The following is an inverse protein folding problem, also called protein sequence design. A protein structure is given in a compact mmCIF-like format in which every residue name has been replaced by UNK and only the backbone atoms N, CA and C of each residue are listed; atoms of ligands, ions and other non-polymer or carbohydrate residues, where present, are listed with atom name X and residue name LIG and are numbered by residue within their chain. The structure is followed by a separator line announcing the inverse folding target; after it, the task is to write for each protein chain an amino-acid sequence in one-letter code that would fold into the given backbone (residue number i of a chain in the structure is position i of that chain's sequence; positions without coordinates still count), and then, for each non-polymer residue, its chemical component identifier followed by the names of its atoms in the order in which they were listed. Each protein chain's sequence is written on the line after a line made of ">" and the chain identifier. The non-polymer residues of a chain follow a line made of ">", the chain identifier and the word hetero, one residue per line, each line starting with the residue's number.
data_IF_824745863449
#
_entry.id   IF_824745863449
#
_cell.length_a   1.000
_cell.length_b   1.000
_cell.length_c   1.000
_cell.angle_alpha   90.00
_cell.angle_beta   90.00
_cell.angle_gamma   90.00
#
_symmetry.space_group_name_H-M   'P 1'
#
loop_
_entity.id
_entity.type
_entity.pdbx_description
1 polymer ?
#
# COMPACT_ATOMS: atom_id res chain seq x y z
N UNK A 1 -7.94 7.39 22.47
CA UNK A 1 -7.71 6.67 21.08
C UNK A 1 -7.49 8.29 20.41
N UNK A 2 -6.50 8.14 19.36
CA UNK A 2 -5.94 8.88 18.62
C UNK A 2 -5.41 8.40 17.68
N UNK A 3 -6.24 7.90 16.49
CA UNK A 3 -6.39 7.59 15.26
C UNK A 3 -4.53 8.30 14.44
N UNK A 4 -3.41 7.92 14.81
CA UNK A 4 -2.52 8.35 13.94
C UNK A 4 -2.50 8.24 13.07
N UNK A 5 -2.97 9.69 11.74
CA UNK A 5 -2.86 9.21 10.24
C UNK A 5 -1.36 10.29 9.65
N UNK A 6 -0.92 9.26 8.48
CA UNK A 6 -0.12 10.13 7.61
C UNK A 6 -0.51 9.71 6.09
N UNK A 7 -0.51 11.15 5.80
CA UNK A 7 -0.98 10.90 4.45
C UNK A 7 0.57 11.47 3.28
N UNK A 8 0.87 10.57 2.53
CA UNK A 8 1.50 10.55 1.31
C UNK A 8 0.95 11.34 -0.07
N UNK A 9 0.67 12.54 -0.23
CA UNK A 9 0.17 12.90 -1.83
C UNK A 9 1.22 13.19 -2.74
N UNK A 10 1.93 12.15 -3.26
CA UNK A 10 2.99 12.31 -4.36
C UNK A 10 2.75 11.28 -5.19
N UNK A 11 2.64 11.04 -6.22
CA UNK A 11 2.79 10.57 -7.77
C UNK A 11 4.30 9.84 -7.45
N UNK A 12 3.86 8.60 -7.90
CA UNK A 12 5.23 7.52 -8.03
C UNK A 12 4.31 6.36 -9.40
N UNK A 13 5.79 5.73 -9.69
CA UNK A 13 5.50 4.80 -10.65
C UNK A 13 5.63 3.30 -9.83
N UNK A 14 4.85 2.34 -9.86
CA UNK A 14 5.03 1.32 -9.25
C UNK A 14 4.82 0.12 -10.35
N UNK A 15 5.84 -0.70 -10.83
CA UNK A 15 5.77 -1.78 -11.78
C UNK A 15 5.07 -2.83 -11.21
N UNK A 16 4.40 -3.33 -12.27
CA UNK A 16 3.49 -4.88 -11.63
C UNK A 16 4.59 -5.94 -12.18
N UNK A 17 4.25 -6.86 -11.44
CA UNK A 17 4.89 -8.28 -11.72
C UNK A 17 4.18 -9.10 -12.84
N UNK A 18 2.56 -8.69 -12.61
CA UNK A 18 1.42 -9.61 -13.80
C UNK A 18 1.48 -10.75 -13.23
N UNK A 19 1.53 -11.03 -12.00
CA UNK A 19 1.23 -12.69 -11.06
C UNK A 19 -0.33 -12.20 -10.58
N UNK A 20 -0.87 -11.26 -10.62
CA UNK A 20 -2.34 -11.23 -9.98
C UNK A 20 -2.89 -12.39 -10.41
N UNK A 21 -4.10 -12.85 -9.20
CA UNK A 21 -5.12 -14.17 -9.71
C UNK A 21 -5.88 -13.49 -10.21
N UNK A 22 -6.45 -12.66 -10.34
CA UNK A 22 -7.79 -12.20 -10.59
C UNK A 22 -7.26 -11.45 -12.57
N UNK A 23 -5.97 -11.31 -12.58
CA UNK A 23 -5.88 -11.30 -14.69
C UNK A 23 -5.24 -12.53 -14.65
N UNK A 24 -5.70 -13.75 -15.01
CA UNK A 24 -5.45 -15.01 -15.38
C UNK A 24 -5.17 -15.29 -16.87
N UNK A 25 -5.39 -13.93 -17.52
CA UNK A 25 -4.91 -14.33 -19.04
C UNK A 25 -4.30 -13.34 -19.43
N UNK A 26 -3.51 -12.25 -18.01
CA UNK A 26 -2.68 -11.38 -18.35
C UNK A 26 -2.97 -10.65 -19.49
N UNK A 27 -4.45 -10.34 -19.42
CA UNK A 27 -4.61 -9.14 -20.88
C UNK A 27 -5.02 -7.66 -20.29
N UNK A 28 -5.27 -7.72 -18.99
CA UNK A 28 -6.18 -6.30 -18.40
C UNK A 28 -4.82 -5.45 -17.14
N UNK A 29 -3.86 -6.05 -16.44
CA UNK A 29 -2.97 -4.96 -15.75
C UNK A 29 -2.05 -4.95 -16.96
N UNK A 30 -1.78 -3.35 -16.82
CA UNK A 30 -0.38 -3.19 -17.50
C UNK A 30 0.66 -3.14 -16.91
N UNK A 31 1.60 -2.71 -17.24
CA UNK A 31 3.01 -2.91 -16.89
C UNK A 31 3.52 -2.57 -15.76
N UNK A 32 2.49 -1.29 -15.64
CA UNK A 32 2.73 -0.16 -13.90
C UNK A 32 1.56 0.70 -13.91
N UNK A 33 1.41 1.04 -13.09
CA UNK A 33 0.60 1.97 -12.29
C UNK A 33 1.14 3.16 -11.88
N UNK A 34 0.43 4.03 -11.82
CA UNK A 34 0.82 5.29 -11.09
C UNK A 34 -0.06 5.31 -9.52
N UNK A 35 0.85 5.54 -8.44
CA UNK A 35 0.41 5.77 -7.29
C UNK A 35 0.60 6.95 -6.77
N UNK A 36 -1.33 8.03 -6.53
CA UNK A 36 -1.01 9.04 -6.51
C UNK A 36 -1.11 9.49 -4.71
N UNK A 37 -1.34 8.23 -3.89
CA UNK A 37 -1.59 8.58 -2.74
C UNK A 37 -1.53 7.69 -1.77
N UNK A 38 -0.82 7.61 -0.89
CA UNK A 38 -0.93 6.94 0.19
C UNK A 38 -1.17 7.03 1.55
N UNK A 39 -2.03 6.21 2.50
CA UNK A 39 -2.41 7.47 3.69
C UNK A 39 -2.47 6.01 4.50
N UNK A 40 -1.50 6.37 5.57
CA UNK A 40 -1.38 5.22 6.61
C UNK A 40 -2.07 5.72 7.88
N UNK A 41 -2.86 4.22 8.64
CA UNK A 41 -3.58 4.95 9.94
C UNK A 41 -3.05 3.77 10.98
N UNK A 42 -2.88 4.63 12.27
CA UNK A 42 -2.88 3.84 13.49
C UNK A 42 -3.71 3.71 13.95
N UNK A 43 -4.64 2.57 14.86
CA UNK A 43 -5.66 2.05 15.47
C UNK A 43 -5.52 1.42 16.55
N UNK A 44 -5.98 1.89 17.82
CA UNK A 44 -5.73 1.27 18.28
C UNK A 44 -7.31 1.32 19.47
N UNK A 45 -7.39 -0.37 19.63
CA UNK A 45 -8.45 -1.18 19.73
C UNK A 45 -9.46 -0.81 21.07
N UNK A 46 -8.04 -0.71 22.04
CA UNK A 46 -8.01 -0.70 23.77
C UNK A 46 -8.31 -2.08 24.16
N UNK A 47 -7.51 -3.41 23.17
CA UNK A 47 -7.37 -4.57 23.42
C UNK A 47 -5.60 -5.07 23.76
N UNK A 48 -4.84 -3.78 23.94
CA UNK A 48 -3.82 -3.75 24.02
C UNK A 48 -2.48 -3.88 22.45
N UNK A 49 -3.54 -4.12 21.79
CA UNK A 49 -2.74 -4.48 20.50
C UNK A 49 -3.10 -2.94 19.61
N UNK A 50 -1.82 -2.68 18.80
CA UNK A 50 -1.98 -1.48 17.69
C UNK A 50 -1.91 -1.64 16.31
N UNK A 51 -2.91 -1.61 15.68
CA UNK A 51 -3.05 -2.03 14.44
C UNK A 51 -2.54 -0.81 13.20
N UNK A 52 -2.01 -1.48 11.96
CA UNK A 52 -1.67 -0.35 11.11
C UNK A 52 -2.33 -0.83 9.66
N UNK A 53 -2.85 -0.55 9.02
CA UNK A 53 -3.63 -0.67 7.67
C UNK A 53 -2.89 1.04 6.55
N UNK A 54 -2.72 0.74 5.48
CA UNK A 54 -2.77 1.72 3.92
C UNK A 54 -3.70 1.87 3.08
N UNK A 55 -4.53 3.00 2.83
CA UNK A 55 -5.36 3.07 1.75
C UNK A 55 -3.88 3.55 0.29
N UNK A 56 -4.13 3.43 -0.48
CA UNK A 56 -3.38 3.46 -1.57
C UNK A 56 -4.11 3.63 -2.66
N UNK A 57 -4.20 4.95 -3.48
CA UNK A 57 -4.96 5.56 -4.50
C UNK A 57 -3.78 5.13 -5.46
N UNK A 58 -4.61 4.75 -6.78
CA UNK A 58 -4.18 4.20 -8.30
C UNK A 58 -4.66 4.34 -9.52
N UNK A 59 -4.08 4.50 -10.13
CA UNK A 59 -4.71 4.14 -11.17
C UNK A 59 -5.26 3.23 -12.64
N UNK A 60 -4.45 2.42 -11.46
CA UNK A 60 -4.44 1.03 -12.43
C UNK A 60 -6.23 0.11 -11.56
N UNK A 61 -6.53 -0.88 -12.84
CA UNK A 61 -7.24 -1.97 -12.44
C UNK A 61 -7.45 -2.48 -11.46
N UNK A 62 -9.10 -2.73 -11.45
CA UNK A 62 -9.19 -3.64 -10.14
C UNK A 62 -8.06 -5.25 -10.20
N UNK A 63 -7.96 -5.38 -10.81
CA UNK A 63 -7.42 -6.95 -11.72
C UNK A 63 -5.81 -6.76 -10.19
N UNK A 64 -5.11 -5.35 -10.36
CA UNK A 64 -3.95 -5.32 -9.96
C UNK A 64 -3.88 -6.03 -8.65
N UNK A 65 -5.41 -6.23 -7.86
CA UNK A 65 -5.15 -7.16 -6.84
C UNK A 65 -4.16 -8.26 -6.36
N UNK A 66 -4.05 -8.57 -5.78
CA UNK A 66 -2.60 -10.24 -5.44
C UNK A 66 -1.40 -9.92 -6.57
N UNK A 67 -1.27 -9.03 -7.33
CA UNK A 67 0.19 -8.29 -7.62
C UNK A 67 1.19 -8.19 -6.66
N UNK A 68 2.24 -9.30 -7.23
CA UNK A 68 3.46 -9.21 -5.98
C UNK A 68 3.82 -7.42 -6.03
N UNK A 69 4.21 -7.47 -7.38
CA UNK A 69 5.17 -6.09 -7.79
C UNK A 69 4.75 -4.72 -7.12
N UNK A 70 3.06 -5.29 -7.56
CA UNK A 70 2.54 -3.85 -6.74
C UNK A 70 2.84 -3.31 -4.92
N UNK A 71 2.42 -4.88 -4.46
CA UNK A 71 2.71 -4.82 -2.89
C UNK A 71 4.46 -4.30 -2.55
N UNK A 72 5.22 -4.56 -3.24
CA UNK A 72 6.58 -4.84 -3.21
C UNK A 72 6.76 -2.94 -3.46
N UNK A 73 6.52 -2.63 -4.60
CA UNK A 73 6.78 -1.28 -4.83
C UNK A 73 5.96 0.02 -4.05
N UNK A 74 5.00 -0.84 -3.23
CA UNK A 74 4.27 0.17 -2.53
C UNK A 74 5.46 0.27 -0.74
N UNK A 75 6.02 -1.12 -0.74
CA UNK A 75 6.72 -1.37 0.72
C UNK A 75 8.25 -0.05 0.52
N UNK A 76 8.63 -0.65 -1.15
CA UNK A 76 9.70 0.34 -1.27
C UNK A 76 9.58 1.63 -0.95
N UNK A 77 8.42 2.27 -1.25
CA UNK A 77 8.10 3.54 -1.62
C UNK A 77 7.98 3.58 0.30
N UNK A 78 7.45 3.24 1.18
CA UNK A 78 7.20 3.41 2.64
C UNK A 78 9.02 3.14 3.63
N UNK A 79 9.57 2.32 2.86
CA UNK A 79 10.86 2.12 3.07
C UNK A 79 11.15 1.07 3.85
N UNK A 80 12.53 0.90 4.12
CA UNK A 80 12.84 -0.32 4.71
C UNK A 80 12.44 -1.36 6.35
N UNK A 81 11.89 -1.83 6.30
CA UNK A 81 11.49 -2.70 7.81
C UNK A 81 9.81 -2.44 7.63
N UNK A 82 9.07 -2.11 6.75
CA UNK A 82 7.75 -2.11 6.12
C UNK A 82 7.51 -3.45 6.03
N UNK A 83 6.51 -3.92 5.84
CA UNK A 83 5.31 -5.14 6.01
C UNK A 83 4.57 -4.95 5.47
N UNK A 84 3.47 -5.75 4.69
CA UNK A 84 2.35 -5.57 4.46
C UNK A 84 1.79 -6.09 3.36
N UNK A 85 0.31 -6.55 3.18
CA UNK A 85 -0.09 -7.56 1.92
C UNK A 85 -1.21 -6.29 1.62
N UNK A 86 -2.61 -7.06 0.73
CA UNK A 86 -3.79 -6.72 0.46
C UNK A 86 -4.51 -7.20 1.73
N UNK A 87 -4.85 -6.45 2.39
CA UNK A 87 -6.22 -6.59 2.82
C UNK A 87 -8.00 -7.25 2.27
N UNK A 88 -8.34 -8.23 3.11
CA UNK A 88 -9.96 -8.41 2.23
C UNK A 88 -10.50 -7.25 1.81
N UNK A 89 -10.02 -6.17 2.87
CA UNK A 89 -10.83 -4.35 2.32
C UNK A 89 -10.41 -4.05 0.96
N UNK A 90 -9.08 -4.57 0.80
CA UNK A 90 -8.22 -4.22 -0.62
C UNK A 90 -9.32 -4.53 -2.06
N UNK A 91 -10.12 -4.93 -1.99
CA UNK A 91 -11.17 -5.86 -3.20
C UNK A 91 -12.27 -4.64 -3.13
N UNK A 92 -12.73 -3.45 -2.68
CA UNK A 92 -13.70 -2.89 -2.49
C UNK A 92 -14.07 -1.89 -3.61
N UNK A 93 -12.95 -1.28 -4.26
CA UNK A 93 -12.98 0.16 -5.43
C UNK A 93 -12.08 -0.18 -6.35
N UNK A 94 -12.34 0.22 -7.80
CA UNK A 94 -11.09 0.19 -8.74
C UNK A 94 -10.48 1.67 -8.03
N UNK A 95 -9.29 1.22 -8.55
CA UNK A 95 -8.51 2.71 -8.41
C UNK A 95 -7.94 2.81 -6.85
N UNK A 96 -9.00 2.35 -6.35
CA UNK A 96 -8.13 1.85 -4.19
C UNK A 96 -7.53 0.78 -3.91
N UNK A 97 -6.59 0.50 -3.21
CA UNK A 97 -6.09 -1.27 -2.62
C UNK A 97 -5.69 -0.48 -1.03
N UNK A 98 -6.31 -1.55 -0.56
CA UNK A 98 -6.27 -1.58 1.60
C UNK A 98 -5.29 -2.44 1.64
N UNK A 99 -3.64 -2.16 2.38
CA UNK A 99 -3.37 -3.10 2.78
C UNK A 99 -2.94 -3.14 4.30
N UNK A 100 -3.06 -4.36 5.21
CA UNK A 100 -2.94 -4.44 6.29
C UNK A 100 -1.49 -4.30 6.38
N UNK A 101 -1.05 -3.81 7.49
CA UNK A 101 0.83 -3.73 7.79
C UNK A 101 1.04 -4.54 9.59
N UNK A 102 1.57 -5.32 8.94
CA UNK A 102 2.29 -6.56 9.60
C UNK A 102 3.07 -6.11 10.35
N UNK A 103 4.13 -5.73 9.47
CA UNK A 103 5.54 -5.07 10.43
C UNK A 103 5.95 -3.51 10.07
N UNK A 104 6.52 -2.79 11.25
CA UNK A 104 6.92 -1.75 10.81
C UNK A 104 7.82 -1.31 11.65
N UNK A 105 8.97 -0.49 11.67
CA UNK A 105 9.53 0.27 12.60
C UNK A 105 9.20 0.69 14.16
N UNK A 106 8.37 0.42 14.33
CA UNK A 106 7.62 1.19 15.57
C UNK A 106 7.71 2.50 15.95
N UNK A 107 8.60 3.52 15.38
CA UNK A 107 8.77 5.23 15.16
C UNK A 107 8.27 5.39 13.38
N UNK A 108 7.57 5.81 13.35
CA UNK A 108 6.93 6.46 12.25
C UNK A 108 7.85 8.14 11.83
N UNK A 109 9.28 7.92 11.63
CA UNK A 109 9.77 9.39 11.34
C UNK A 109 8.74 9.47 9.83
N UNK A 110 8.36 10.45 9.49
CA UNK A 110 7.66 11.25 8.38
C UNK A 110 8.56 10.76 6.87
N UNK A 111 8.12 9.86 6.32
CA UNK A 111 8.78 8.79 5.20
C UNK A 111 9.09 9.60 4.14
N UNK A 112 8.77 11.06 3.92
CA UNK A 112 9.26 11.96 3.13
C UNK A 112 10.98 12.83 3.57
N UNK A 113 10.56 12.01 4.74
CA UNK A 113 12.22 13.44 5.11
C UNK A 113 13.46 12.77 4.90
N UNK A 114 13.40 11.42 4.55
CA UNK A 114 14.76 10.68 3.60
C UNK A 114 14.91 11.55 2.04
N UNK A 115 14.80 13.00 1.90
CA UNK A 115 15.27 13.52 0.73
C UNK A 115 16.79 12.77 0.19
N UNK A 116 16.86 11.78 -0.43
CA UNK A 116 18.78 11.68 -1.48
C UNK A 116 19.72 11.23 -0.52
N UNK A 117 20.36 10.17 -0.44
CA UNK A 117 21.41 9.76 -0.25
C UNK A 117 21.83 9.63 -1.78
#
# INVERSE_FOLDING_TARGET
>A
MADRKITLNKTFTVDLAGDSIWDKERTINPKSVEVTGITLRESDYGDGDVYWDAEITHNGPWEIYTDTGFVKGIMELLGPGWEGDFSEQGMQQDGLAHFDIHDHPYEIKDPLKLEAF
#
